data_IF_965148218868
#
_entry.id   IF_965148218868
#
_cell.length_a   1.000
_cell.length_b   1.000
_cell.length_c   1.000
_cell.angle_alpha   90.00
_cell.angle_beta   90.00
_cell.angle_gamma   90.00
#
_symmetry.space_group_name_H-M   'P 1'
#
loop_
_entity.id
_entity.type
_entity.pdbx_description
1 polymer ?
#
# COMPACT_ATOMS: atom_id res chain seq x y z
N UNK A 1 -64.11 -42.60 -34.63
CA UNK A 1 -63.33 -41.40 -33.56
C UNK A 1 -62.10 -40.49 -33.74
N UNK A 2 -61.73 -39.77 -33.89
CA UNK A 2 -61.02 -38.85 -33.98
C UNK A 2 -60.45 -37.99 -32.58
N UNK A 3 -59.10 -38.78 -32.57
CA UNK A 3 -58.47 -38.26 -30.89
C UNK A 3 -58.17 -36.71 -31.49
N UNK A 4 -58.83 -35.64 -30.33
CA UNK A 4 -58.35 -34.61 -30.61
C UNK A 4 -57.04 -34.59 -29.62
N UNK A 5 -55.65 -34.09 -30.24
CA UNK A 5 -54.58 -34.33 -29.02
C UNK A 5 -55.15 -32.81 -28.58
N UNK A 6 -55.08 -32.65 -26.89
CA UNK A 6 -55.10 -31.83 -25.98
C UNK A 6 -54.21 -30.97 -26.33
N UNK A 7 -54.18 -30.29 -27.34
CA UNK A 7 -52.40 -29.21 -27.06
C UNK A 7 -52.23 -28.55 -25.80
N UNK A 8 -51.86 -29.15 -25.14
CA UNK A 8 -51.58 -28.61 -23.81
C UNK A 8 -50.50 -27.38 -23.79
N UNK A 9 -51.44 -26.39 -23.79
CA UNK A 9 -50.82 -24.81 -24.02
C UNK A 9 -49.98 -24.43 -22.70
N UNK A 10 -48.47 -25.11 -22.72
CA UNK A 10 -47.47 -24.90 -21.08
C UNK A 10 -47.79 -23.21 -21.20
N UNK A 11 -48.40 -22.43 -20.18
CA UNK A 11 -48.25 -21.11 -19.97
C UNK A 11 -47.06 -20.31 -20.16
N UNK A 12 -45.69 -21.01 -19.84
CA UNK A 12 -44.44 -20.53 -20.24
C UNK A 12 -43.83 -20.79 -21.36
N UNK A 13 -43.41 -20.17 -21.81
CA UNK A 13 -42.74 -20.73 -23.43
C UNK A 13 -41.22 -21.43 -23.01
N UNK A 14 -40.74 -22.38 -23.76
CA UNK A 14 -39.91 -23.49 -23.31
C UNK A 14 -38.68 -23.04 -23.74
N UNK A 15 -38.24 -22.09 -24.17
CA UNK A 15 -37.08 -21.22 -24.42
C UNK A 15 -37.05 -20.23 -23.03
N UNK A 16 -37.99 -20.40 -21.80
CA UNK A 16 -38.00 -19.48 -20.54
C UNK A 16 -37.47 -20.76 -19.75
N UNK A 17 -38.14 -21.59 -19.84
CA UNK A 17 -37.67 -22.91 -19.23
C UNK A 17 -36.41 -23.23 -19.37
N UNK A 18 -35.75 -23.26 -20.51
CA UNK A 18 -34.31 -23.70 -21.05
C UNK A 18 -33.64 -22.38 -20.62
N UNK A 19 -33.41 -21.51 -20.30
CA UNK A 19 -32.75 -20.11 -19.67
C UNK A 19 -32.77 -20.26 -18.44
N UNK A 20 -33.67 -20.47 -17.49
CA UNK A 20 -34.02 -20.75 -16.12
C UNK A 20 -32.98 -21.66 -15.62
N UNK A 21 -33.03 -23.23 -16.55
CA UNK A 21 -32.49 -24.26 -15.97
C UNK A 21 -30.84 -24.14 -16.91
N UNK A 22 -30.65 -23.08 -17.50
CA UNK A 22 -29.24 -22.94 -17.69
C UNK A 22 -28.54 -21.67 -16.47
N UNK A 23 -29.54 -21.12 -16.25
CA UNK A 23 -28.97 -20.12 -14.89
C UNK A 23 -29.14 -20.74 -13.70
N UNK A 24 -30.01 -22.18 -13.35
CA UNK A 24 -29.60 -22.92 -12.16
C UNK A 24 -28.30 -23.65 -12.29
N UNK A 25 -28.04 -24.47 -13.52
CA UNK A 25 -26.51 -25.02 -14.06
C UNK A 25 -25.58 -24.23 -13.20
N UNK A 26 -25.73 -22.58 -14.18
CA UNK A 26 -24.38 -21.90 -13.78
C UNK A 26 -24.27 -21.42 -12.31
N UNK A 27 -25.20 -21.42 -11.70
CA UNK A 27 -25.11 -21.28 -9.94
C UNK A 27 -24.31 -22.21 -9.21
N UNK A 28 -25.20 -23.24 -9.93
CA UNK A 28 -24.10 -24.38 -9.38
C UNK A 28 -23.00 -24.48 -9.23
N UNK A 29 -22.27 -24.17 -10.54
CA UNK A 29 -21.39 -24.14 -10.84
C UNK A 29 -20.35 -23.00 -9.87
N UNK A 30 -20.96 -22.22 -9.92
CA UNK A 30 -20.30 -20.72 -9.31
C UNK A 30 -20.47 -21.17 -7.59
N UNK A 31 -21.69 -21.78 -7.45
CA UNK A 31 -21.26 -22.19 -5.47
C UNK A 31 -20.29 -23.01 -5.92
N UNK A 32 -19.71 -24.05 -6.36
CA UNK A 32 -18.58 -24.79 -6.18
C UNK A 32 -17.12 -23.92 -6.24
N UNK A 33 -17.07 -23.50 -6.89
CA UNK A 33 -16.13 -22.44 -7.14
C UNK A 33 -15.73 -21.42 -6.11
N UNK A 34 -16.44 -21.07 -5.77
CA UNK A 34 -17.08 -19.75 -4.52
C UNK A 34 -16.67 -20.87 -3.11
N UNK A 35 -17.12 -21.76 -2.63
CA UNK A 35 -16.59 -22.24 -2.16
C UNK A 35 -15.57 -22.49 -1.73
N UNK A 36 -14.54 -23.58 -3.08
CA UNK A 36 -13.15 -23.67 -3.25
C UNK A 36 -12.24 -22.26 -3.15
N UNK A 37 -12.47 -20.95 -3.41
CA UNK A 37 -12.32 -19.71 -3.51
C UNK A 37 -12.37 -19.28 -1.56
N UNK A 38 -13.28 -19.32 -0.94
CA UNK A 38 -13.64 -19.03 0.12
C UNK A 38 -13.03 -20.26 1.24
N UNK A 39 -12.45 -21.22 1.12
CA UNK A 39 -11.85 -22.08 1.76
C UNK A 39 -10.28 -21.87 1.78
N UNK A 40 -9.69 -21.41 0.73
CA UNK A 40 -8.67 -20.69 0.45
C UNK A 40 -8.37 -19.09 0.87
N UNK A 41 -9.64 -18.75 0.90
CA UNK A 41 -9.48 -16.90 1.16
C UNK A 41 -8.85 -16.51 2.73
N UNK A 42 -8.29 -17.29 3.98
CA UNK A 42 -7.97 -17.12 4.95
C UNK A 42 -7.59 -15.30 5.00
N UNK A 43 -8.12 -14.76 6.02
CA UNK A 43 -6.97 -13.62 6.20
C UNK A 43 -5.85 -13.68 6.51
N UNK A 44 -4.74 -14.38 6.88
CA UNK A 44 -3.10 -14.51 7.16
C UNK A 44 -2.86 -15.25 5.57
N UNK A 45 -3.57 -16.45 4.90
CA UNK A 45 -2.97 -16.33 3.42
C UNK A 45 -3.19 -15.59 2.66
N UNK A 46 -4.10 -14.36 2.90
CA UNK A 46 -4.46 -13.36 2.33
C UNK A 46 -3.57 -12.56 2.21
N UNK A 47 -3.32 -11.90 3.58
CA UNK A 47 -1.83 -11.01 4.06
C UNK A 47 -0.31 -11.60 3.35
N UNK A 48 -0.48 -12.63 2.88
CA UNK A 48 0.80 -12.72 2.26
C UNK A 48 1.39 -12.51 0.48
N UNK A 49 -0.24 -12.48 0.13
CA UNK A 49 -0.18 -11.91 -1.17
C UNK A 49 0.29 -11.13 -1.39
N UNK A 50 0.97 -10.24 -2.88
CA UNK A 50 1.14 -9.23 -3.24
C UNK A 50 0.16 -8.31 -3.03
N UNK A 51 0.19 -7.51 -2.51
CA UNK A 51 -0.51 -6.16 -2.63
C UNK A 51 -1.54 -5.98 -3.90
N UNK A 52 -1.04 -6.15 -5.35
CA UNK A 52 -1.81 -6.02 -6.60
C UNK A 52 -2.70 -7.23 -6.71
N UNK A 53 -1.89 -8.52 -6.70
CA UNK A 53 -2.97 -9.82 -6.34
C UNK A 53 -4.05 -9.82 -5.22
N UNK A 54 -3.74 -9.27 -3.94
CA UNK A 54 -4.63 -9.08 -2.85
C UNK A 54 -5.77 -8.54 -3.27
N UNK A 55 -5.88 -7.10 -4.22
CA UNK A 55 -6.96 -5.94 -4.35
C UNK A 55 -7.65 -7.25 -5.54
N UNK A 56 -7.44 -7.60 -6.32
CA UNK A 56 -7.46 -8.37 -7.53
C UNK A 56 -8.77 -9.55 -7.05
N UNK A 57 -8.11 -10.54 -5.80
CA UNK A 57 -9.29 -11.53 -4.89
C UNK A 57 -10.13 -10.36 -4.49
N UNK A 58 -9.89 -9.39 -3.43
CA UNK A 58 -11.55 -8.60 -3.26
C UNK A 58 -12.08 -7.69 -3.82
N UNK A 59 -11.84 -7.70 -4.72
CA UNK A 59 -12.62 -6.82 -6.32
C UNK A 59 -13.43 -8.33 -6.62
N UNK A 60 -12.75 -9.35 -6.88
CA UNK A 60 -13.72 -10.38 -7.50
C UNK A 60 -14.64 -10.96 -6.28
N UNK A 61 -14.44 -10.91 -5.20
CA UNK A 61 -14.95 -11.37 -4.11
C UNK A 61 -16.46 -10.51 -4.32
N UNK A 62 -15.79 -9.27 -4.17
CA UNK A 62 -17.07 -7.84 -4.27
C UNK A 62 -18.20 -8.14 -4.92
N UNK A 63 -17.03 -7.77 -6.22
CA UNK A 63 -18.25 -8.17 -7.50
C UNK A 63 -19.16 -9.43 -7.12
N UNK A 64 -18.28 -10.51 -6.99
CA UNK A 64 -19.37 -12.19 -7.09
C UNK A 64 -20.91 -11.84 -6.24
N UNK A 65 -20.40 -10.97 -4.68
CA UNK A 65 -21.31 -10.86 -4.10
C UNK A 65 -22.86 -9.65 -4.80
N UNK A 66 -22.00 -8.48 -5.14
CA UNK A 66 -22.87 -7.70 -6.23
C UNK A 66 -23.58 -8.25 -7.16
N UNK A 67 -23.27 -9.57 -8.04
CA UNK A 67 -23.59 -9.61 -9.03
C UNK A 67 -24.59 -10.71 -8.68
N UNK A 68 -24.77 -11.66 -7.30
CA UNK A 68 -25.07 -12.51 -6.96
C UNK A 68 -26.61 -12.21 -6.01
N UNK A 69 -26.20 -10.56 -5.80
CA UNK A 69 -27.44 -10.26 -5.06
C UNK A 69 -27.86 -9.63 -6.43
N UNK A 70 -27.89 -8.81 -7.58
CA UNK A 70 -28.35 -8.53 -8.60
C UNK A 70 -29.33 -9.53 -9.13
N UNK A 71 -29.18 -11.21 -8.92
CA UNK A 71 -29.39 -12.21 -9.60
C UNK A 71 -30.50 -12.26 -8.40
N UNK A 72 -29.95 -12.56 -7.48
CA UNK A 72 -31.68 -12.76 -6.38
C UNK A 72 -32.57 -11.22 -6.50
N UNK A 73 -32.43 -10.21 -7.26
CA UNK A 73 -33.06 -9.07 -7.16
C UNK A 73 -34.31 -9.25 -8.08
N UNK A 74 -33.49 -9.76 -9.50
CA UNK A 74 -33.86 -10.27 -10.76
C UNK A 74 -35.18 -11.53 -10.35
N UNK A 75 -34.46 -12.67 -9.80
CA UNK A 75 -35.64 -13.69 -9.09
C UNK A 75 -37.01 -12.71 -8.60
N UNK A 76 -36.87 -11.67 -7.60
CA UNK A 76 -37.88 -11.22 -6.98
C UNK A 76 -38.96 -10.57 -7.96
N UNK A 77 -38.10 -10.23 -9.28
CA UNK A 77 -39.28 -9.36 -10.22
C UNK A 77 -38.19 -7.59 -10.03
N UNK A 78 -37.49 -7.28 -9.20
CA UNK A 78 -36.99 -6.32 -9.10
C UNK A 78 -35.58 -6.04 -10.11
N UNK A 79 -35.38 -4.99 -11.21
CA UNK A 79 -34.26 -4.65 -11.86
C UNK A 79 -33.26 -3.91 -11.31
N UNK A 80 -32.11 -4.02 -11.15
CA UNK A 80 -31.24 -4.11 -10.25
C UNK A 80 -30.90 -3.02 -10.53
N UNK A 81 -31.16 -2.48 -12.02
CA UNK A 81 -30.39 -0.62 -12.60
C UNK A 81 -31.64 0.18 -12.22
N UNK A 82 -32.44 0.06 -11.56
CA UNK A 82 -33.16 0.79 -10.54
C UNK A 82 -33.36 0.84 -9.03
N UNK A 83 -32.49 -0.23 -8.74
CA UNK A 83 -32.03 -0.65 -7.14
C UNK A 83 -30.40 0.38 -6.70
N UNK A 84 -30.48 0.59 -5.69
CA UNK A 84 -29.02 1.13 -5.10
C UNK A 84 -28.14 0.32 -5.49
N UNK A 85 -28.38 -0.72 -5.66
CA UNK A 85 -27.49 -2.06 -6.06
C UNK A 85 -26.47 -1.17 -7.32
N UNK A 86 -27.07 -0.57 -8.58
CA UNK A 86 -26.55 0.00 -9.38
C UNK A 86 -25.08 1.00 -8.77
N UNK A 87 -25.92 1.81 -8.15
CA UNK A 87 -24.12 2.67 -7.48
C UNK A 87 -23.17 1.51 -6.76
N UNK A 88 -23.13 0.46 -6.73
CA UNK A 88 -22.16 -0.44 -6.17
C UNK A 88 -21.90 -1.35 -6.90
N UNK A 89 -22.60 -1.30 -8.38
CA UNK A 89 -21.76 -2.43 -9.44
C UNK A 89 -21.03 -0.85 -10.43
N UNK A 90 -21.42 0.45 -10.24
CA UNK A 90 -20.70 1.65 -11.15
C UNK A 90 -19.50 1.62 -10.24
N UNK A 91 -19.30 1.63 -8.96
CA UNK A 91 -18.75 1.89 -8.00
C UNK A 91 -17.38 0.78 -8.44
N UNK A 92 -17.57 -0.42 -8.44
CA UNK A 92 -16.48 -1.85 -8.64
C UNK A 92 -16.58 -1.63 -9.99
N UNK A 93 -16.79 -1.25 -10.78
CA UNK A 93 -16.13 -1.16 -12.58
C UNK A 93 -15.06 0.25 -12.02
N UNK A 94 -15.60 1.15 -11.45
CA UNK A 94 -14.60 2.23 -11.01
C UNK A 94 -13.17 1.69 -11.02
N UNK A 95 -13.24 0.62 -9.64
CA UNK A 95 -12.26 0.25 -8.86
C UNK A 95 -11.32 -1.04 -9.94
N UNK A 96 -12.02 -1.88 -10.82
CA UNK A 96 -11.54 -2.46 -11.76
C UNK A 96 -10.70 -1.67 -12.91
N UNK A 97 -10.93 -0.63 -13.23
CA UNK A 97 -10.23 0.48 -13.85
C UNK A 97 -9.43 0.78 -13.13
N UNK A 98 -9.25 1.30 -12.25
CA UNK A 98 -8.28 1.71 -11.07
C UNK A 98 -7.19 0.59 -10.86
N UNK A 99 -7.62 -0.84 -11.05
CA UNK A 99 -6.93 -2.18 -10.72
C UNK A 99 -6.25 -2.39 -12.10
N UNK A 100 -6.87 -2.16 -13.31
CA UNK A 100 -6.06 -2.83 -14.61
C UNK A 100 -4.96 -1.18 -15.10
N UNK A 101 -5.19 -0.12 -14.53
CA UNK A 101 -4.08 0.73 -14.77
C UNK A 101 -3.11 0.79 -13.93
N UNK A 102 -3.33 0.29 -12.83
CA UNK A 102 -1.83 -0.22 -11.65
C UNK A 102 -1.45 -1.55 -12.62
N UNK A 103 -2.13 -2.50 -13.05
CA UNK A 103 -1.59 -3.67 -13.54
C UNK A 103 -0.70 -3.27 -14.78
N UNK A 104 -1.38 -2.35 -15.63
CA UNK A 104 -0.83 -1.66 -16.77
C UNK A 104 0.59 -0.96 -16.51
N UNK A 105 0.49 -0.61 -15.17
CA UNK A 105 1.67 0.53 -14.88
C UNK A 105 2.95 -0.70 -14.11
N UNK A 106 2.69 -1.39 -13.30
CA UNK A 106 3.40 -2.66 -13.12
C UNK A 106 4.25 -3.42 -14.23
N UNK A 107 3.62 -3.54 -15.07
CA UNK A 107 4.17 -3.85 -16.63
C UNK A 107 5.12 -2.91 -17.38
N UNK A 108 5.38 -1.67 -17.31
CA UNK A 108 5.61 -0.70 -17.58
C UNK A 108 6.92 -0.62 -17.29
N UNK A 109 8.30 -0.32 -17.95
CA UNK A 109 9.51 0.21 -17.36
C UNK A 109 9.68 1.30 -16.92
N UNK A 110 10.12 1.37 -15.58
CA UNK A 110 10.09 2.36 -14.48
C UNK A 110 10.43 3.56 -15.26
N UNK A 111 9.35 4.61 -14.97
CA UNK A 111 9.16 5.39 -15.44
C UNK A 111 10.70 6.79 -15.41
N UNK A 112 10.91 7.70 -15.92
CA UNK A 112 12.08 7.85 -16.06
C UNK A 112 12.57 8.74 -14.99
N UNK A 113 11.31 9.52 -14.78
CA UNK A 113 10.71 10.64 -13.06
C UNK A 113 10.75 9.86 -12.15
N UNK A 114 11.08 8.32 -12.41
CA UNK A 114 11.63 7.46 -10.88
C UNK A 114 12.93 7.18 -10.52
N UNK A 115 13.82 6.92 -11.92
CA UNK A 115 14.86 6.76 -11.66
C UNK A 115 15.91 8.32 -11.44
N UNK A 116 16.89 8.03 -10.45
CA UNK A 116 17.74 9.09 -10.17
C UNK A 116 18.45 9.79 -10.90
N UNK A 117 18.47 10.86 -11.31
CA UNK A 117 19.06 11.82 -12.17
C UNK A 117 20.70 11.87 -11.09
N UNK A 118 21.21 11.08 -11.47
CA UNK A 118 22.68 11.11 -10.58
C UNK A 118 23.45 12.44 -10.91
N UNK A 119 23.47 12.72 -12.21
CA UNK A 119 24.27 14.08 -12.67
C UNK A 119 23.83 15.71 -11.80
N UNK A 120 22.39 15.44 -11.42
CA UNK A 120 21.59 16.26 -10.93
C UNK A 120 21.81 16.40 -9.77
N UNK A 121 21.78 15.06 -9.02
CA UNK A 121 21.62 15.00 -7.47
C UNK A 121 23.36 15.68 -7.26
N UNK A 122 24.30 14.94 -7.75
CA UNK A 122 25.61 15.37 -7.90
C UNK A 122 26.08 17.03 -7.91
N UNK A 123 25.21 17.88 -8.50
CA UNK A 123 25.25 19.15 -8.64
C UNK A 123 24.89 19.76 -7.69
N UNK A 124 23.21 19.14 -6.98
CA UNK A 124 22.82 19.38 -5.44
C UNK A 124 23.76 19.09 -4.28
N UNK A 125 24.40 17.81 -4.48
CA UNK A 125 25.19 17.82 -3.25
C UNK A 125 26.78 18.40 -2.87
N UNK A 126 27.19 18.72 -4.33
CA UNK A 126 28.40 20.06 -4.64
C UNK A 126 27.81 21.66 -3.57
N UNK A 127 26.89 21.69 -4.16
CA UNK A 127 26.27 23.21 -3.80
C UNK A 127 25.86 23.04 -2.70
N UNK A 128 25.48 22.31 -1.44
CA UNK A 128 25.02 22.23 -0.50
C UNK A 128 25.81 22.07 0.39
N UNK A 129 26.94 21.31 0.15
CA UNK A 129 28.25 21.21 0.86
C UNK A 129 29.60 21.79 0.43
N UNK A 130 29.80 22.99 0.77
CA UNK A 130 30.83 24.05 0.27
C UNK A 130 32.45 23.18 0.58
N UNK A 131 32.29 22.42 2.16
CA UNK A 131 33.73 22.39 3.09
C UNK A 131 33.46 20.47 2.18
N UNK A 132 33.35 20.08 0.97
CA UNK A 132 33.73 18.89 -0.02
C UNK A 132 35.22 18.80 0.08
N UNK A 133 36.19 18.02 0.18
CA UNK A 133 37.26 17.88 -0.18
C UNK A 133 37.14 17.74 -1.89
N UNK A 134 38.75 18.15 -2.76
CA UNK A 134 38.64 17.84 -3.74
C UNK A 134 38.71 16.70 -4.76
N UNK A 135 38.84 15.54 -3.70
CA UNK A 135 38.84 13.97 -3.83
C UNK A 135 37.83 13.28 -3.42
N UNK A 136 36.74 14.23 -2.63
CA UNK A 136 35.21 13.72 -2.84
C UNK A 136 34.44 14.47 -3.98
N UNK A 137 34.43 15.80 -4.31
CA UNK A 137 34.20 16.07 -5.37
C UNK A 137 34.03 15.42 -6.76
N UNK A 138 35.64 14.70 -6.65
CA UNK A 138 36.10 13.77 -7.90
C UNK A 138 35.09 12.25 -8.08
N UNK A 139 35.39 12.32 -6.58
CA UNK A 139 34.26 10.60 -6.53
C UNK A 139 32.99 10.56 -7.12
N UNK A 140 32.72 11.87 -6.35
CA UNK A 140 30.78 11.93 -6.44
C UNK A 140 30.28 12.36 -8.30
N UNK A 141 31.77 13.33 -9.07
CA UNK A 141 31.90 13.19 -10.34
C UNK A 141 31.37 11.55 -11.12
N UNK A 142 32.69 11.16 -10.71
CA UNK A 142 32.52 9.68 -11.18
C UNK A 142 31.21 8.64 -10.94
N UNK A 143 30.85 8.69 -10.30
CA UNK A 143 29.35 7.92 -9.94
C UNK A 143 28.26 8.88 -10.23
N UNK A 144 28.68 10.23 -11.05
CA UNK A 144 27.38 10.53 -11.87
C UNK A 144 27.50 9.86 -13.20
N UNK A 145 28.89 9.80 -13.93
CA UNK A 145 28.99 9.54 -15.36
C UNK A 145 28.75 7.91 -15.42
N UNK A 146 28.78 7.08 -14.83
CA UNK A 146 28.10 5.71 -14.63
C UNK A 146 29.30 4.76 -15.09
N UNK A 147 30.67 5.13 -14.95
CA UNK A 147 31.84 4.97 -15.46
C UNK A 147 32.57 3.56 -14.51
N UNK A 148 31.82 3.02 -12.98
CA UNK A 148 31.48 1.99 -12.42
C UNK A 148 30.80 0.98 -13.19
N UNK A 149 31.23 0.28 -14.58
CA UNK A 149 30.46 -0.54 -15.05
C UNK A 149 30.19 -1.50 -13.63
N UNK A 150 29.00 -2.08 -14.33
CA UNK A 150 28.41 -3.00 -13.43
C UNK A 150 28.94 -3.76 -12.43
N UNK A 151 28.94 -3.10 -11.29
CA UNK A 151 29.04 -4.05 -9.95
C UNK A 151 27.47 -4.14 -9.48
N UNK A 152 27.58 -5.82 -9.08
CA UNK A 152 26.44 -6.15 -8.19
C UNK A 152 26.73 -5.46 -6.65
N UNK A 153 25.58 -4.62 -5.98
CA UNK A 153 25.68 -4.04 -5.00
C UNK A 153 24.35 -4.64 -4.49
N UNK A 154 24.44 -5.66 -4.32
CA UNK A 154 23.66 -7.03 -3.45
C UNK A 154 25.20 -8.08 -2.80
N UNK A 155 25.14 -7.44 -1.35
CA UNK A 155 26.08 -8.64 -0.64
C UNK A 155 27.75 -7.83 -0.49
N UNK A 156 27.51 -6.83 0.17
CA UNK A 156 28.95 -6.50 0.74
C UNK A 156 28.84 -5.18 1.57
N UNK A 157 27.87 -4.76 2.16
CA UNK A 157 28.22 -3.92 2.98
C UNK A 157 27.78 -4.30 4.59
N UNK A 158 29.15 -5.37 4.75
CA UNK A 158 29.04 -6.63 5.97
C UNK A 158 30.46 -6.75 6.02
N UNK A 159 31.32 -5.44 5.57
CA UNK A 159 32.54 -5.22 6.08
C UNK A 159 33.32 -4.10 5.68
N UNK A 160 34.11 -3.68 6.73
CA UNK A 160 35.25 -2.57 6.63
C UNK A 160 34.41 -1.39 6.46
N UNK A 161 34.71 -0.19 7.41
CA UNK A 161 35.49 0.06 8.68
C UNK A 161 34.95 1.02 9.74
N UNK A 162 34.38 0.54 11.06
CA UNK A 162 34.46 1.42 11.80
C UNK A 162 35.26 2.27 12.39
N UNK A 163 34.89 3.59 12.06
CA UNK A 163 35.76 4.73 12.09
C UNK A 163 35.90 4.24 14.22
N UNK A 164 37.69 3.57 13.82
CA UNK A 164 37.84 3.95 15.55
C UNK A 164 37.92 5.11 15.69
N UNK A 165 37.17 5.82 16.84
CA UNK A 165 37.20 7.08 17.66
C UNK A 165 38.55 6.09 18.40
N UNK A 166 39.27 6.73 18.79
CA UNK A 166 40.15 6.24 20.10
C UNK A 166 39.87 7.31 20.89
N UNK A 167 38.86 6.00 21.80
CA UNK A 167 38.70 6.49 23.49
C UNK A 167 39.45 6.34 23.96
N UNK A 168 40.72 7.26 24.34
CA UNK A 168 41.90 6.93 25.48
C UNK A 168 40.63 7.41 26.92
N UNK A 169 41.11 6.14 27.81
CA UNK A 169 40.34 5.67 28.75
C UNK A 169 39.13 5.07 29.01
N UNK A 170 39.57 3.73 29.66
CA UNK A 170 38.56 3.04 29.75
C UNK A 170 37.31 2.87 30.98
N UNK A 171 36.31 3.28 30.51
CA UNK A 171 34.79 3.25 30.97
C UNK A 171 34.23 2.06 29.81
N UNK A 172 33.82 1.42 30.28
CA UNK A 172 33.23 0.31 29.51
C UNK A 172 31.96 1.27 28.94
N UNK A 173 31.33 0.57 27.90
CA UNK A 173 30.16 1.33 27.10
C UNK A 173 29.06 1.02 28.12
N UNK A 174 28.65 0.18 29.17
CA UNK A 174 28.14 0.04 29.95
C UNK A 174 28.06 1.16 31.45
N UNK A 175 28.92 0.78 31.72
CA UNK A 175 29.36 1.99 32.92
C UNK A 175 28.63 3.39 32.22
N UNK A 176 29.04 3.74 31.31
CA UNK A 176 28.72 5.40 30.54
C UNK A 176 26.87 4.86 29.94
N UNK A 177 26.30 3.90 29.64
CA UNK A 177 25.07 3.65 29.87
C UNK A 177 24.38 3.76 31.24
N UNK A 178 24.75 3.51 32.08
CA UNK A 178 24.23 3.18 33.55
C UNK A 178 24.35 4.53 34.05
N UNK A 179 25.41 5.38 33.80
CA UNK A 179 25.68 6.76 34.53
C UNK A 179 24.79 7.68 33.54
N UNK A 180 24.62 7.40 32.35
CA UNK A 180 23.62 8.28 31.83
C UNK A 180 22.06 7.97 32.46
N UNK A 181 21.97 6.83 32.46
CA UNK A 181 20.46 6.39 32.90
C UNK A 181 20.24 7.02 34.52
N UNK A 182 21.12 6.80 35.16
CA UNK A 182 21.07 6.84 36.90
C UNK A 182 21.28 8.43 36.83
N UNK A 183 21.90 9.62 35.91
CA UNK A 183 21.42 10.86 36.05
C UNK A 183 19.93 11.42 35.17
N UNK A 184 19.49 11.00 34.18
CA UNK A 184 18.39 11.27 33.67
C UNK A 184 16.96 10.78 34.80
N UNK A 185 17.21 9.81 35.47
CA UNK A 185 16.69 9.45 36.41
C UNK A 185 16.76 10.26 37.52
N UNK A 186 17.82 11.27 38.05
CA UNK A 186 17.65 11.93 38.83
C UNK A 186 17.31 13.54 38.23
N UNK A 187 17.29 13.32 37.43
CA UNK A 187 17.08 14.61 37.01
C UNK A 187 15.36 14.76 36.76
N UNK A 188 14.54 13.20 36.75
CA UNK A 188 13.72 13.14 36.50
C UNK A 188 12.70 13.39 38.09
N UNK A 189 13.42 12.68 39.02
CA UNK A 189 13.18 12.97 40.52
C UNK A 189 13.90 14.16 41.39
N UNK A 190 14.72 14.87 40.89
CA UNK A 190 15.21 15.94 41.60
C UNK A 190 14.57 17.33 40.81
N UNK A 191 13.53 17.73 41.10
CA UNK A 191 12.69 19.10 41.76
C UNK A 191 13.13 20.04 40.78
N UNK A 192 12.10 20.50 39.76
CA UNK A 192 11.96 21.71 39.54
C UNK A 192 12.70 22.90 38.80
N UNK A 193 13.65 22.51 37.90
CA UNK A 193 14.42 23.64 37.59
C UNK A 193 14.38 23.05 35.77
N UNK A 194 13.91 24.29 35.41
CA UNK A 194 13.64 24.31 33.58
C UNK A 194 14.37 23.57 32.79
N UNK A 195 14.22 22.64 31.99
CA UNK A 195 14.27 21.67 30.79
C UNK A 195 14.59 22.49 29.72
N UNK A 196 15.85 22.99 30.03
CA UNK A 196 16.73 23.17 28.75
C UNK A 196 16.72 22.41 27.29
N UNK A 197 15.62 22.25 26.67
CA UNK A 197 15.51 21.55 25.51
C UNK A 197 16.15 22.32 24.35
N UNK A 198 16.52 21.79 23.51
CA UNK A 198 17.48 22.60 21.73
C UNK A 198 16.36 23.42 21.43
N UNK A 199 14.86 23.79 21.63
CA UNK A 199 13.74 24.66 21.73
C UNK A 199 13.42 25.27 22.34
N UNK A 200 14.14 26.89 22.26
CA UNK A 200 14.28 28.00 22.95
C UNK A 200 12.56 28.79 21.92
N UNK A 201 11.53 28.57 22.61
CA UNK A 201 10.57 29.66 22.51
C UNK A 201 10.92 31.06 23.29
N UNK A 202 11.46 31.87 22.74
CA UNK A 202 11.67 33.09 23.02
C UNK A 202 10.53 33.94 22.88
N UNK A 203 9.84 34.02 23.99
CA UNK A 203 8.35 34.54 23.75
C UNK A 203 7.83 35.42 25.09
N UNK A 204 8.69 36.57 25.76
CA UNK A 204 8.54 37.57 26.65
C UNK A 204 9.15 38.53 25.81
N UNK A 205 8.00 40.11 26.33
CA UNK A 205 8.72 41.33 26.76
C UNK A 205 7.86 42.31 25.39
N UNK A 206 7.03 43.09 25.71
CA UNK A 206 6.65 43.69 26.52
C UNK A 206 5.12 44.20 26.90
N UNK A 207 4.75 44.65 28.05
CA UNK A 207 3.51 45.46 28.38
C UNK A 207 3.52 46.67 27.94
N UNK A 208 2.32 47.12 26.89
CA UNK A 208 2.07 48.28 27.89
C UNK A 208 0.22 48.80 27.45
N UNK A 209 -0.44 48.81 28.67
CA UNK A 209 -1.62 49.57 28.69
C UNK A 209 -2.23 50.18 29.66
N UNK A 210 -1.68 51.12 29.19
CA UNK A 210 -2.35 52.99 30.09
C UNK A 210 -3.37 53.16 30.32
N UNK A 211 -4.37 53.34 31.32
CA UNK A 211 -5.27 53.11 31.59
C UNK A 211 -6.06 55.31 31.63
N UNK A 212 -6.90 55.31 30.87
CA UNK A 212 -7.85 56.91 31.45
C UNK A 212 -9.15 56.51 30.69
#
# INVERSE_FOLDING_TARGET
MGKREGETITAVPDAVVESVNQTLKNLIEVQSSLAEVLSAADPEVLAELPPLHRAHVFLILSKSVSTLFAVRLRCNGIDPLDHSIRTELDRLSLYEDKLERLLDQSKKPLRPSATLNYRAATRFIEHSLPDLSSEQKRSLREISKGETGGSRCSESWGAHKKMKYQTSGKQSVRAMAEDFLEKARQEILGASCAVQGPLRDESSDEEDGMVV
#
